data_IF_906645622291
#
_entry.id   IF_906645622291
#
_cell.length_a   1.000
_cell.length_b   1.000
_cell.length_c   1.000
_cell.angle_alpha   90.00
_cell.angle_beta   90.00
_cell.angle_gamma   90.00
#
_symmetry.space_group_name_H-M   'P 1'
#
loop_
_entity.id
_entity.type
_entity.pdbx_description
1 polymer ?
#
# COMPACT_ATOMS: atom_id res chain seq x y z
N UNK A 1 -1.34 15.69 0.49
CA UNK A 1 -1.54 15.00 1.62
C UNK A 1 -3.24 15.30 1.68
N UNK A 2 -3.82 14.20 2.24
CA UNK A 2 -5.66 13.78 2.20
C UNK A 2 -5.64 13.45 3.72
N UNK A 3 -7.05 13.87 3.93
CA UNK A 3 -7.83 13.35 5.62
C UNK A 3 -8.39 11.93 5.45
N UNK A 4 -8.45 10.65 5.88
CA UNK A 4 -8.62 9.49 5.17
C UNK A 4 -9.74 9.27 5.50
N UNK A 5 -10.45 8.83 4.79
CA UNK A 5 -12.17 8.47 4.98
C UNK A 5 -12.02 6.68 5.15
N UNK A 6 -12.43 6.49 6.76
CA UNK A 6 -13.11 5.15 7.23
C UNK A 6 -14.51 5.17 6.86
N UNK A 7 -14.74 3.71 6.15
CA UNK A 7 -15.55 3.17 5.65
C UNK A 7 -16.18 2.28 6.61
N UNK A 8 -17.50 2.11 7.09
CA UNK A 8 -18.16 1.07 7.78
C UNK A 8 -17.36 -0.67 8.04
N UNK A 9 -17.23 -1.00 8.78
CA UNK A 9 -16.15 -2.25 9.16
C UNK A 9 -17.53 -2.96 8.09
N UNK A 10 -16.82 -4.09 7.10
CA UNK A 10 -17.55 -5.19 6.18
C UNK A 10 -17.90 -5.75 7.32
N UNK A 11 -18.95 -6.70 7.19
CA UNK A 11 -19.62 -7.08 8.08
C UNK A 11 -19.28 -8.28 8.80
N UNK A 12 -18.76 -9.53 9.54
CA UNK A 12 -17.52 -10.08 10.15
C UNK A 12 -17.82 -11.55 8.96
N UNK A 13 -16.82 -11.87 8.71
CA UNK A 13 -16.53 -13.70 7.83
C UNK A 13 -18.37 -14.36 8.25
N UNK A 14 -18.79 -13.81 9.46
CA UNK A 14 -20.50 -14.88 9.71
C UNK A 14 -21.72 -14.05 8.89
N UNK A 15 -21.50 -12.93 8.71
CA UNK A 15 -22.99 -12.43 8.42
C UNK A 15 -22.97 -12.37 6.53
N UNK A 16 -23.74 -13.46 6.07
CA UNK A 16 -23.76 -13.24 4.80
C UNK A 16 -24.67 -12.16 3.72
N UNK A 17 -25.32 -11.12 4.68
CA UNK A 17 -25.76 -10.08 4.05
C UNK A 17 -25.45 -8.99 4.47
N UNK A 18 -25.05 -8.38 4.03
CA UNK A 18 -25.18 -6.88 3.70
C UNK A 18 -23.80 -6.63 2.26
N UNK A 19 -24.16 -5.43 1.83
CA UNK A 19 -23.35 -5.27 0.15
C UNK A 19 -22.57 -4.36 1.13
N UNK A 20 -20.97 -4.85 0.54
CA UNK A 20 -19.94 -4.35 1.03
C UNK A 20 -18.78 -4.99 1.40
N UNK A 21 -17.71 -5.51 0.68
CA UNK A 21 -16.54 -6.71 1.07
C UNK A 21 -15.70 -5.21 1.37
N UNK A 22 -14.50 -5.75 1.98
CA UNK A 22 -13.21 -4.94 2.49
C UNK A 22 -13.23 -4.42 1.06
N UNK A 23 -12.69 -2.80 1.30
CA UNK A 23 -12.71 -1.43 0.94
C UNK A 23 -10.56 -0.81 1.16
N UNK A 24 -10.00 -0.76 -0.30
CA UNK A 24 -8.82 0.24 -0.05
C UNK A 24 -8.48 1.05 -1.66
N UNK A 25 -9.11 1.93 -1.48
CA UNK A 25 -9.15 2.88 -2.48
C UNK A 25 -7.96 4.26 -2.01
N UNK A 26 -6.92 4.25 -2.96
CA UNK A 26 -5.80 4.86 -2.51
C UNK A 26 -4.96 6.30 -3.91
N UNK A 27 -5.69 7.36 -3.97
CA UNK A 27 -5.11 7.78 -5.26
C UNK A 27 -3.70 8.55 -4.74
N UNK A 28 -3.01 8.81 -5.94
CA UNK A 28 -2.17 9.07 -5.87
C UNK A 28 -0.71 9.34 -4.89
N UNK A 29 -0.73 8.34 -4.28
CA UNK A 29 0.14 7.92 -3.27
C UNK A 29 1.51 8.20 -3.90
N UNK A 30 1.96 8.63 -2.60
CA UNK A 30 3.93 9.13 -2.93
C UNK A 30 4.57 8.61 -1.62
N UNK A 31 5.72 7.75 -1.38
CA UNK A 31 6.40 7.44 -0.17
C UNK A 31 7.19 8.83 0.04
N UNK A 32 7.15 8.60 1.88
CA UNK A 32 7.68 10.23 2.49
C UNK A 32 9.23 9.89 2.02
N UNK A 33 10.00 8.63 1.98
CA UNK A 33 11.48 8.35 1.97
C UNK A 33 11.78 8.53 0.11
N UNK A 34 11.06 8.69 -0.60
CA UNK A 34 11.49 9.19 -1.95
C UNK A 34 11.48 10.63 -2.12
N UNK A 35 11.28 11.20 -1.04
CA UNK A 35 11.48 12.56 -1.14
C UNK A 35 12.67 12.76 -0.57
N UNK A 36 13.96 13.18 -2.32
CA UNK A 36 14.90 12.96 -1.93
C UNK A 36 15.73 12.43 -2.70
N UNK A 37 15.38 11.45 -2.99
CA UNK A 37 15.90 10.13 -3.49
C UNK A 37 16.27 10.35 -5.34
N UNK A 38 14.98 11.06 -5.99
CA UNK A 38 15.37 11.29 -7.13
C UNK A 38 14.94 12.55 -7.72
N UNK A 39 16.00 12.90 -8.17
CA UNK A 39 15.87 14.62 -9.01
C UNK A 39 15.02 14.82 -9.57
N UNK A 40 14.03 13.41 -10.31
CA UNK A 40 12.85 13.70 -11.46
C UNK A 40 11.75 13.85 -10.68
N UNK A 41 11.43 13.73 -9.50
CA UNK A 41 10.40 14.06 -8.41
C UNK A 41 9.59 13.05 -8.30
N UNK A 42 8.57 13.22 -7.38
CA UNK A 42 7.52 12.27 -6.88
C UNK A 42 6.72 11.23 -7.96
N UNK A 43 6.85 10.51 -8.16
CA UNK A 43 5.67 9.58 -8.94
C UNK A 43 4.69 9.12 -8.13
N UNK A 44 3.78 9.60 -8.33
CA UNK A 44 2.49 9.04 -7.55
C UNK A 44 1.65 7.35 -8.09
N UNK A 45 1.21 6.53 -7.13
CA UNK A 45 0.99 5.29 -7.75
C UNK A 45 -0.12 5.56 -6.90
N UNK A 46 -1.82 4.58 -7.70
CA UNK A 46 -3.02 4.31 -7.37
C UNK A 46 -2.79 2.89 -6.78
N UNK A 47 -3.74 2.76 -5.82
CA UNK A 47 -3.93 1.16 -5.71
C UNK A 47 -5.24 1.58 -5.12
N UNK A 48 -6.10 0.41 -5.55
CA UNK A 48 -7.67 -0.14 -5.55
C UNK A 48 -7.45 -1.61 -5.54
N UNK A 49 -8.53 -2.24 -4.13
CA UNK A 49 -8.61 -3.05 -4.23
C UNK A 49 -9.91 -3.36 -3.16
N UNK A 50 -10.73 -4.54 -3.79
CA UNK A 50 -12.32 -5.10 -2.87
C UNK A 50 -12.99 -4.04 -3.87
N UNK A 51 -14.42 -3.87 -3.19
CA UNK A 51 -15.51 -3.75 -3.44
C UNK A 51 -15.56 -1.99 -3.18
N UNK A 52 -16.13 -1.15 -4.14
CA UNK A 52 -16.54 -0.03 -3.80
C UNK A 52 -17.87 0.20 -4.82
N UNK A 53 -18.78 1.14 -4.52
CA UNK A 53 -19.87 1.81 -5.55
C UNK A 53 -19.82 1.75 -6.67
N UNK A 54 -18.08 1.30 -7.24
CA UNK A 54 -18.13 1.46 -8.81
C UNK A 54 -18.56 -0.03 -9.37
N UNK A 55 -18.35 -0.75 -8.33
CA UNK A 55 -18.51 -2.25 -8.90
C UNK A 55 -17.41 -3.07 -7.95
N UNK A 56 -16.86 -5.17 -8.70
CA UNK A 56 -15.78 -4.86 -7.86
C UNK A 56 -14.81 -5.47 -8.06
N UNK A 57 -13.59 -4.94 -7.85
CA UNK A 57 -12.38 -4.93 -7.72
C UNK A 57 -11.75 -6.22 -7.15
N UNK A 58 -10.76 -6.32 -7.83
CA UNK A 58 -9.94 -7.93 -7.62
C UNK A 58 -9.25 -7.59 -5.79
N UNK A 59 -9.44 -8.26 -4.75
CA UNK A 59 -9.03 -8.21 -3.36
C UNK A 59 -7.56 -8.45 -3.36
N UNK A 60 -6.68 -9.06 -4.45
CA UNK A 60 -5.01 -9.30 -4.36
C UNK A 60 -4.58 -8.37 -5.71
N UNK A 61 -3.23 -7.68 -5.54
CA UNK A 61 -2.50 -7.30 -6.76
C UNK A 61 -1.54 -7.94 -6.75
N UNK A 62 -1.13 -8.65 -8.33
CA UNK A 62 0.12 -9.02 -8.36
C UNK A 62 0.82 -8.08 -8.53
N UNK A 63 1.81 -7.70 -8.07
CA UNK A 63 2.82 -6.68 -8.58
C UNK A 63 4.30 -6.93 -9.24
N UNK A 64 4.44 -7.23 -10.11
CA UNK A 64 5.46 -7.69 -11.27
C UNK A 64 6.13 -6.32 -11.52
N UNK A 65 7.11 -6.62 -12.55
CA UNK A 65 8.48 -5.57 -13.12
C UNK A 65 9.85 -5.54 -12.67
N UNK A 66 10.46 -5.10 -12.87
CA UNK A 66 12.09 -5.28 -12.99
C UNK A 66 12.32 -4.90 -11.36
N UNK A 67 13.54 -5.03 -11.01
CA UNK A 67 13.98 -5.72 -9.37
C UNK A 67 14.09 -3.93 -8.61
N UNK A 68 14.47 -2.76 -9.51
CA UNK A 68 14.51 -1.33 -9.30
C UNK A 68 13.24 -0.49 -9.49
N UNK A 69 12.09 -1.16 -10.27
CA UNK A 69 11.04 -0.71 -10.10
C UNK A 69 9.64 -0.37 -9.29
N UNK A 70 10.86 -0.02 -8.04
CA UNK A 70 10.08 0.57 -6.85
C UNK A 70 8.37 -0.25 -6.16
N UNK A 71 8.51 -1.33 -6.48
CA UNK A 71 7.67 -2.56 -6.23
C UNK A 71 7.32 -2.42 -4.44
N UNK A 72 9.02 -2.51 -3.91
CA UNK A 72 8.73 -2.32 -2.46
C UNK A 72 8.60 -1.34 -2.07
N UNK A 73 9.14 -0.39 -2.44
CA UNK A 73 8.19 1.14 -2.02
C UNK A 73 7.39 1.39 -2.69
N UNK A 74 6.35 1.10 -3.14
CA UNK A 74 4.85 0.97 -3.16
C UNK A 74 4.42 0.22 -1.91
N UNK A 75 4.78 -1.19 -2.32
CA UNK A 75 4.26 -1.87 -0.75
C UNK A 75 4.61 -1.00 0.46
N UNK A 76 5.43 -0.61 0.87
CA UNK A 76 6.00 0.24 2.30
C UNK A 76 4.89 1.24 1.61
N UNK A 77 4.75 2.19 0.86
CA UNK A 77 4.12 3.28 1.05
C UNK A 77 2.33 3.03 1.20
N UNK A 78 2.35 2.06 0.68
CA UNK A 78 0.13 1.25 1.28
C UNK A 78 -0.01 0.87 2.85
N UNK A 79 1.32 0.28 3.10
CA UNK A 79 1.19 -0.50 4.33
C UNK A 79 1.27 0.72 5.54
N UNK A 80 2.09 2.29 4.74
CA UNK A 80 2.44 3.38 6.02
C UNK A 80 1.06 4.10 5.65
N UNK A 81 0.46 4.03 4.73
CA UNK A 81 -0.44 4.73 4.34
C UNK A 81 -1.73 4.16 4.90
N UNK A 82 -2.39 3.18 5.00
CA UNK A 82 -3.39 2.24 6.01
C UNK A 82 -3.51 2.89 7.42
N UNK A 83 -1.58 2.40 8.01
CA UNK A 83 -1.19 2.84 9.50
C UNK A 83 -1.79 4.27 9.56
N UNK A 84 -1.28 5.55 9.04
CA UNK A 84 -2.01 6.62 9.11
C UNK A 84 -3.23 6.86 8.94
N UNK A 85 -4.22 6.12 8.07
CA UNK A 85 -4.91 6.44 8.42
C UNK A 85 -5.78 6.28 9.05
N UNK A 86 -5.74 4.86 9.64
CA UNK A 86 -5.83 4.18 10.68
C UNK A 86 -5.93 4.93 11.97
N UNK A 87 -4.93 5.70 12.12
CA UNK A 87 -4.64 7.00 13.43
C UNK A 87 -5.02 7.71 13.37
N UNK A 88 -5.98 8.20 12.26
CA UNK A 88 -6.74 9.18 11.81
C UNK A 88 -5.50 10.54 11.63
N UNK A 89 -4.62 10.35 11.24
CA UNK A 89 -3.59 11.27 10.69
C UNK A 89 -3.69 11.32 9.23
N UNK A 90 -3.28 12.33 8.64
CA UNK A 90 -3.05 13.04 7.31
C UNK A 90 -1.98 11.93 6.48
N UNK A 91 -2.26 11.30 5.42
CA UNK A 91 -2.03 10.60 4.64
C UNK A 91 -0.95 11.41 3.25
N UNK A 92 0.09 10.43 2.76
CA UNK A 92 0.65 11.42 1.99
C UNK A 92 0.20 10.69 0.67
N UNK A 93 -1.15 11.42 -0.44
CA UNK A 93 -2.41 11.01 -0.92
C UNK A 93 -2.72 11.98 -1.72
N UNK A 94 -3.55 11.88 -2.65
CA UNK A 94 -4.76 12.98 -3.18
C UNK A 94 -6.25 12.73 -2.42
N UNK A 95 -6.45 11.25 -2.39
CA UNK A 95 -7.38 10.72 -1.55
C UNK A 95 -7.16 9.28 -0.75
N UNK A 96 -7.85 9.43 0.29
CA UNK A 96 -7.75 7.74 0.57
C UNK A 96 -9.15 6.95 1.79
N UNK A 97 -9.42 6.07 1.00
CA UNK A 97 -10.68 5.64 1.57
C UNK A 97 -10.62 4.32 2.12
N UNK A 98 -10.46 3.31 2.66
CA UNK A 98 -10.07 1.93 3.55
C UNK A 98 -11.39 1.69 4.43
N UNK A 99 -11.75 0.84 4.28
CA UNK A 99 -12.05 -0.12 5.31
C UNK A 99 -11.18 -0.81 6.39
N UNK A 100 -11.32 -0.15 7.89
CA UNK A 100 -10.66 -0.88 8.95
C UNK A 100 -10.14 -1.95 8.76
N UNK A 101 -8.60 -2.31 9.24
CA UNK A 101 -7.93 -3.26 9.14
C UNK A 101 -7.39 -3.59 10.38
N UNK A 102 -7.56 -4.97 10.86
CA UNK A 102 -7.42 -5.64 11.94
C UNK A 102 -5.96 -5.47 12.11
N UNK A 103 -4.82 -6.21 11.06
CA UNK A 103 -3.55 -6.93 11.53
C UNK A 103 -3.35 -6.29 9.82
N UNK A 104 -2.13 -5.67 10.02
CA UNK A 104 -1.52 -5.89 8.43
C UNK A 104 -0.12 -7.12 8.54
N UNK A 105 -0.03 -8.01 7.71
CA UNK A 105 1.12 -9.36 7.25
C UNK A 105 1.95 -8.91 6.36
N UNK A 106 3.48 -8.43 6.38
CA UNK A 106 3.86 -8.29 5.72
C UNK A 106 5.36 -9.59 5.36
N UNK A 107 5.74 -9.83 4.54
CA UNK A 107 6.61 -10.54 4.39
C UNK A 107 7.86 -10.21 3.32
N UNK A 108 8.14 -9.10 3.50
CA UNK A 108 9.34 -8.66 2.78
C UNK A 108 10.88 -9.55 2.73
N UNK A 109 11.12 -9.98 1.55
CA UNK A 109 12.75 -10.47 1.55
C UNK A 109 13.83 -9.66 2.43
N UNK A 110 14.58 -10.23 2.97
CA UNK A 110 16.08 -10.16 3.32
C UNK A 110 16.86 -9.34 2.32
N UNK A 111 16.53 -7.60 1.84
CA UNK A 111 17.60 -7.17 0.77
C UNK A 111 16.70 -5.58 0.76
N UNK A 112 15.68 -5.39 0.82
CA UNK A 112 15.16 -4.06 0.64
C UNK A 112 15.89 -3.12 1.39
N UNK A 113 16.99 -2.32 1.34
CA UNK A 113 17.76 -1.18 1.95
C UNK A 113 17.58 -0.36 1.58
N UNK A 114 16.70 0.45 1.69
CA UNK A 114 16.25 2.16 0.51
C UNK A 114 17.43 2.89 0.97
N UNK A 115 18.11 2.57 1.47
CA UNK A 115 19.42 3.51 2.16
C UNK A 115 20.79 3.09 2.25
N UNK A 116 20.89 1.73 1.76
CA UNK A 116 22.59 1.51 1.23
C UNK A 116 22.49 0.99 -0.10
N UNK A 117 23.32 1.47 -1.29
CA UNK A 117 23.79 1.10 -2.35
C UNK A 117 25.02 0.01 -2.20
N UNK A 118 24.90 -1.37 -1.57
CA UNK A 118 25.51 -2.33 -1.40
C UNK A 118 24.90 -3.37 -2.07
N UNK A 119 25.32 -4.17 -3.61
CA UNK A 119 24.77 -5.28 -3.89
C UNK A 119 25.64 -6.30 -3.54
N UNK A 120 25.25 -6.96 -1.94
CA UNK A 120 26.24 -8.01 -1.31
C UNK A 120 25.88 -9.70 -2.43
N UNK A 121 26.70 -10.05 -3.64
CA UNK A 121 26.27 -11.26 -4.66
C UNK A 121 27.19 -12.11 -4.24
N UNK A 122 27.07 -12.48 -3.09
CA UNK A 122 27.92 -14.12 -2.84
C UNK A 122 27.11 -14.92 -1.80
N UNK A 123 26.55 -16.10 -2.00
CA UNK A 123 26.10 -17.17 -0.93
C UNK A 123 25.75 -18.51 -2.10
N UNK A 124 26.56 -18.77 -2.89
CA UNK A 124 26.58 -20.47 -3.35
C UNK A 124 27.89 -20.95 -3.16
N UNK A 125 29.13 -20.82 -2.59
CA UNK A 125 29.87 -22.36 -3.09
C UNK A 125 30.19 -22.45 -1.30
N UNK A 126 29.74 -23.56 -0.91
CA UNK A 126 30.44 -24.62 0.02
C UNK A 126 29.79 -25.76 -0.51
#
# INVERSE_FOLDING_TARGET
MSRPVLLPAPPTLFSHQQNGGPLLNVKGLWHPSALGANESGLVPNDVHLGEDSTGPHPLTLLLTGPNMGGKSTLLRATCLAIILAQLGCFVPCKMCGLSPVDVIFTRLGATDRIMSGERELYFWQS
#
